data_IF_389832758355
#
_entry.id   IF_389832758355
#
_cell.length_a   1.000
_cell.length_b   1.000
_cell.length_c   1.000
_cell.angle_alpha   90.00
_cell.angle_beta   90.00
_cell.angle_gamma   90.00
#
_symmetry.space_group_name_H-M   'P 1'
#
loop_
_entity.id
_entity.type
_entity.pdbx_description
1 polymer ?
#
# COMPACT_ATOMS: atom_id res chain seq x y z
N UNK A 1 32.40 49.90 34.32
CA UNK A 1 31.43 50.97 35.38
C UNK A 1 30.41 49.91 35.95
N UNK A 2 30.25 48.88 36.51
CA UNK A 2 30.06 48.83 37.89
C UNK A 2 28.24 49.26 38.07
N UNK A 3 27.46 47.70 38.60
CA UNK A 3 26.66 47.11 39.83
C UNK A 3 26.08 46.28 39.13
N UNK A 4 26.21 45.30 40.14
CA UNK A 4 26.30 44.74 41.56
C UNK A 4 24.25 45.15 41.78
N UNK A 5 23.76 44.37 42.37
CA UNK A 5 23.89 42.84 43.22
C UNK A 5 22.90 42.73 43.97
N UNK A 6 22.06 41.88 44.39
CA UNK A 6 21.74 41.28 45.77
C UNK A 6 20.31 40.00 45.38
N UNK A 7 20.46 38.90 45.39
CA UNK A 7 20.83 38.01 46.57
C UNK A 7 19.35 37.65 47.74
N UNK A 8 18.84 36.41 47.83
CA UNK A 8 18.21 36.05 49.09
C UNK A 8 16.84 35.82 48.39
N UNK A 9 16.38 33.95 48.99
CA UNK A 9 17.03 33.77 49.47
C UNK A 9 14.93 32.37 50.00
N UNK A 10 15.61 31.18 50.11
CA UNK A 10 15.63 30.10 51.23
C UNK A 10 13.75 29.79 51.35
N UNK A 11 13.82 28.28 51.21
CA UNK A 11 13.24 27.42 52.45
C UNK A 11 11.74 26.50 52.43
N UNK A 12 11.63 25.71 52.47
CA UNK A 12 10.76 24.81 53.06
C UNK A 12 9.68 23.95 52.48
N UNK A 13 10.01 23.19 52.13
CA UNK A 13 8.75 21.84 52.32
C UNK A 13 8.68 21.75 53.78
N UNK A 14 7.40 20.83 54.47
CA UNK A 14 7.34 19.38 54.74
C UNK A 14 5.96 18.97 54.43
N UNK A 15 6.03 17.40 54.46
CA UNK A 15 6.13 16.16 54.96
C UNK A 15 3.92 16.10 55.48
N UNK A 16 3.31 15.63 55.49
CA UNK A 16 2.42 14.61 56.29
C UNK A 16 1.09 13.98 55.60
N UNK A 17 0.94 12.71 54.96
CA UNK A 17 0.98 11.52 55.70
C UNK A 17 -0.44 11.58 56.94
N UNK A 18 -1.26 10.77 56.52
CA UNK A 18 -2.07 10.10 57.36
C UNK A 18 -3.02 8.57 56.44
N UNK A 19 -2.80 7.90 57.09
CA UNK A 19 -3.67 6.17 56.41
C UNK A 19 -5.57 6.61 56.86
N UNK A 20 -6.03 5.47 56.04
CA UNK A 20 -7.04 4.43 56.14
C UNK A 20 -7.54 3.76 55.22
N UNK A 21 -6.88 2.26 54.93
CA UNK A 21 -7.55 1.08 55.98
C UNK A 21 -9.16 0.72 54.83
N UNK A 22 -8.49 -0.65 54.90
CA UNK A 22 -9.31 -1.84 54.76
C UNK A 22 -11.05 -2.07 54.27
N UNK A 23 -10.75 -2.85 52.85
CA UNK A 23 -11.69 -4.14 53.20
C UNK A 23 -11.46 -5.36 51.97
N UNK A 24 -11.82 -6.22 52.39
CA UNK A 24 -11.25 -7.77 51.85
C UNK A 24 -12.94 -7.68 51.50
N UNK A 25 -13.01 -8.83 49.90
CA UNK A 25 -13.67 -10.14 49.56
C UNK A 25 -14.41 -10.33 48.51
N UNK A 26 -13.94 -11.33 48.00
CA UNK A 26 -14.64 -12.42 46.79
C UNK A 26 -13.74 -12.87 45.74
N UNK A 27 -14.23 -14.39 46.11
CA UNK A 27 -13.37 -15.22 45.64
C UNK A 27 -14.07 -15.85 44.40
N UNK A 28 -13.94 -16.72 43.32
CA UNK A 28 -14.44 -17.60 42.64
C UNK A 28 -14.77 -17.34 40.88
N UNK A 29 -13.94 -17.91 39.66
CA UNK A 29 -14.43 -17.88 38.56
C UNK A 29 -15.52 -19.18 38.40
N UNK A 30 -16.07 -19.71 37.35
CA UNK A 30 -16.43 -21.21 37.08
C UNK A 30 -16.17 -21.12 35.51
N UNK A 31 -15.51 -21.51 34.56
CA UNK A 31 -15.52 -22.56 33.56
C UNK A 31 -16.75 -22.55 32.67
N UNK A 32 -17.19 -22.50 31.66
CA UNK A 32 -17.93 -22.95 30.87
C UNK A 32 -17.85 -23.47 29.10
N UNK A 33 -17.08 -24.42 29.39
CA UNK A 33 -17.57 -25.38 28.10
C UNK A 33 -18.36 -25.40 26.91
N UNK A 34 -18.32 -25.01 26.08
CA UNK A 34 -19.43 -24.92 24.70
C UNK A 34 -18.97 -25.52 23.52
N UNK A 35 -19.75 -26.49 22.80
CA UNK A 35 -19.18 -27.73 21.89
C UNK A 35 -19.20 -27.13 20.35
N UNK A 36 -18.55 -27.85 20.21
CA UNK A 36 -18.53 -27.84 17.78
C UNK A 36 -20.00 -27.67 17.53
N UNK A 37 -20.02 -27.07 16.27
CA UNK A 37 -20.53 -27.21 14.89
C UNK A 37 -19.98 -26.85 13.49
N UNK A 38 -20.15 -27.65 13.11
CA UNK A 38 -19.79 -27.79 11.54
C UNK A 38 -20.33 -27.32 10.64
N UNK A 39 -20.13 -26.80 9.62
CA UNK A 39 -20.03 -26.67 8.25
C UNK A 39 -20.95 -25.16 7.64
N UNK A 40 -20.72 -24.66 7.04
CA UNK A 40 -20.95 -24.13 5.37
C UNK A 40 -20.42 -23.16 4.64
N UNK A 41 -19.21 -23.74 3.95
CA UNK A 41 -18.05 -23.05 3.39
C UNK A 41 -19.16 -22.76 2.00
N UNK A 42 -19.44 -21.44 2.14
CA UNK A 42 -20.45 -21.01 0.22
C UNK A 42 -18.91 -20.38 -0.11
N UNK A 43 -18.39 -21.58 -1.12
CA UNK A 43 -17.61 -21.06 -2.24
C UNK A 43 -18.24 -19.96 -3.10
N UNK A 44 -17.85 -18.46 -3.07
CA UNK A 44 -18.41 -18.07 -4.76
C UNK A 44 -17.88 -18.94 -6.03
N UNK A 45 -18.85 -19.66 -6.79
CA UNK A 45 -18.29 -20.03 -7.64
C UNK A 45 -18.10 -18.54 -8.86
N UNK A 46 -17.15 -18.09 -8.79
CA UNK A 46 -16.89 -17.28 -9.74
C UNK A 46 -16.15 -17.74 -10.75
N UNK A 47 -17.40 -18.89 -11.90
CA UNK A 47 -16.54 -19.33 -13.20
C UNK A 47 -16.31 -18.34 -14.05
N UNK A 48 -15.32 -17.30 -13.79
CA UNK A 48 -14.72 -16.87 -15.18
C UNK A 48 -13.57 -17.49 -15.95
N UNK A 49 -14.35 -18.08 -16.77
CA UNK A 49 -13.68 -18.77 -18.12
C UNK A 49 -12.34 -17.44 -18.01
N UNK A 50 -11.38 -17.35 -18.13
CA UNK A 50 -10.39 -15.89 -18.24
C UNK A 50 -9.56 -16.61 -19.38
N UNK A 51 -10.15 -16.34 -20.13
CA UNK A 51 -9.90 -16.84 -21.84
C UNK A 51 -8.68 -16.05 -21.96
N UNK A 52 -7.30 -16.66 -21.50
CA UNK A 52 -5.79 -15.78 -21.34
C UNK A 52 -5.66 -15.01 -23.11
N UNK A 53 -6.86 -14.12 -23.04
CA UNK A 53 -6.04 -13.09 -24.22
C UNK A 53 -4.73 -12.60 -23.67
N UNK A 54 -3.73 -12.03 -24.62
CA UNK A 54 -2.48 -11.74 -24.60
C UNK A 54 -2.03 -10.29 -24.41
N UNK A 55 -2.80 -9.84 -23.41
CA UNK A 55 -3.07 -8.35 -23.06
C UNK A 55 -2.20 -8.37 -21.35
N UNK A 56 -1.55 -9.50 -21.33
CA UNK A 56 -1.00 -9.51 -19.58
C UNK A 56 -0.34 -8.91 -18.84
N UNK A 57 0.36 -8.04 -19.42
CA UNK A 57 1.86 -7.72 -18.50
C UNK A 57 1.15 -5.98 -18.61
N UNK A 58 0.83 -5.08 -19.38
CA UNK A 58 -0.04 -4.22 -18.66
C UNK A 58 -0.99 -4.40 -17.63
N UNK A 59 -1.63 -5.17 -18.04
CA UNK A 59 -2.86 -5.27 -16.85
C UNK A 59 -1.97 -6.20 -15.75
N UNK A 60 -0.75 -7.08 -15.36
CA UNK A 60 -0.72 -7.15 -14.46
C UNK A 60 0.51 -6.13 -14.06
N UNK A 61 1.29 -5.40 -14.48
CA UNK A 61 1.01 -4.13 -13.81
C UNK A 61 0.31 -3.28 -13.14
N UNK A 62 -0.54 -2.80 -13.80
CA UNK A 62 -2.22 -1.96 -13.17
C UNK A 62 -2.39 -2.70 -12.16
N UNK A 63 -2.79 -4.22 -12.44
CA UNK A 63 -3.09 -4.99 -11.10
C UNK A 63 -2.11 -5.31 -9.77
N UNK A 64 -1.05 -5.30 -10.28
CA UNK A 64 0.54 -5.18 -9.02
C UNK A 64 0.20 -3.75 -8.13
N UNK A 65 0.25 -2.77 -9.39
CA UNK A 65 0.29 -1.49 -8.93
C UNK A 65 -1.29 -0.85 -7.92
N UNK A 66 -2.15 -1.61 -8.49
CA UNK A 66 -3.36 -1.99 -7.70
C UNK A 66 -3.55 -2.44 -6.24
N UNK A 67 -2.69 -3.59 -6.27
CA UNK A 67 -2.56 -4.10 -5.22
C UNK A 67 -1.63 -3.88 -3.85
N UNK A 68 -0.79 -3.02 -3.92
CA UNK A 68 0.31 -2.42 -3.07
C UNK A 68 -0.64 -1.58 -2.60
N UNK A 69 -0.09 -1.29 -1.01
CA UNK A 69 -0.96 -0.86 0.33
C UNK A 69 0.10 0.41 0.62
N UNK A 70 0.88 0.34 0.48
CA UNK A 70 1.72 1.27 1.45
C UNK A 70 2.68 2.82 -0.19
N UNK A 71 2.48 3.42 0.37
CA UNK A 71 3.67 4.45 -0.68
C UNK A 71 5.00 3.70 -0.56
N UNK A 72 5.86 4.05 -1.92
CA UNK A 72 7.06 3.81 -2.19
C UNK A 72 8.04 4.85 -1.48
N UNK A 73 9.57 4.34 -1.77
CA UNK A 73 10.30 5.51 -0.81
C UNK A 73 10.35 6.53 -1.95
N UNK A 74 10.47 6.85 -2.98
CA UNK A 74 10.04 7.64 -4.03
C UNK A 74 9.24 8.72 -3.80
N UNK A 75 7.99 8.56 -3.37
CA UNK A 75 6.73 8.88 -3.31
C UNK A 75 6.47 10.24 -2.48
N UNK A 76 6.21 10.98 -2.77
CA UNK A 76 5.53 12.10 -2.13
C UNK A 76 4.64 12.05 -1.21
N UNK A 77 4.72 11.69 -0.19
CA UNK A 77 3.21 11.50 1.01
C UNK A 77 3.17 12.59 1.53
N UNK A 78 1.95 13.34 1.28
CA UNK A 78 1.19 14.69 2.08
C UNK A 78 0.52 14.57 2.69
N UNK A 79 0.32 14.84 3.62
CA UNK A 79 -0.60 14.99 5.00
C UNK A 79 -1.27 16.25 4.71
N UNK A 80 -2.80 16.17 4.85
CA UNK A 80 -3.57 17.12 4.58
C UNK A 80 -4.52 17.61 5.12
N UNK A 81 -5.10 18.34 5.59
CA UNK A 81 -6.43 18.80 6.97
C UNK A 81 -7.91 19.02 5.86
N UNK A 82 -8.79 18.63 6.31
CA UNK A 82 -9.97 18.92 5.49
C UNK A 82 -10.57 20.02 6.18
N UNK A 83 -11.29 20.91 5.43
CA UNK A 83 -11.11 21.06 3.89
C UNK A 83 -9.48 21.24 3.31
N UNK A 84 -9.63 19.98 2.50
CA UNK A 84 -8.05 20.24 1.47
C UNK A 84 -8.02 21.80 0.44
N UNK A 85 -9.10 22.09 0.32
CA UNK A 85 -8.27 23.42 -0.69
C UNK A 85 -8.26 23.04 -1.86
N UNK A 86 -8.34 21.67 -2.73
CA UNK A 86 -7.64 21.43 -4.11
C UNK A 86 -8.79 21.54 -4.83
N UNK A 87 -8.66 21.20 -6.47
CA UNK A 87 -9.74 21.12 -7.54
C UNK A 87 -8.71 20.35 -8.11
N UNK A 88 -9.53 18.59 -8.05
CA UNK A 88 -9.29 17.73 -8.52
C UNK A 88 -10.04 17.67 -10.11
N UNK A 89 -9.43 16.87 -10.95
CA UNK A 89 -9.73 16.75 -12.40
C UNK A 89 -9.29 15.29 -13.03
N UNK A 90 -10.11 14.83 -13.56
CA UNK A 90 -9.80 13.49 -14.34
C UNK A 90 -9.09 13.15 -15.90
N UNK A 91 -7.98 12.60 -16.03
CA UNK A 91 -7.88 12.45 -17.48
C UNK A 91 -8.43 11.16 -18.10
N UNK A 92 -8.62 10.81 -19.47
CA UNK A 92 -9.31 9.66 -20.19
C UNK A 92 -9.00 8.51 -19.90
N UNK A 93 -7.83 8.09 -19.60
CA UNK A 93 -6.87 7.33 -18.76
C UNK A 93 -7.62 6.84 -17.76
N UNK A 94 -8.31 7.79 -16.65
CA UNK A 94 -8.60 7.63 -15.54
C UNK A 94 -8.05 7.89 -14.22
N UNK A 95 -7.18 8.56 -14.73
CA UNK A 95 -6.03 9.08 -13.40
C UNK A 95 -6.59 10.35 -13.35
N UNK A 96 -6.51 10.60 -11.75
CA UNK A 96 -6.39 12.06 -11.04
C UNK A 96 -5.67 13.22 -10.94
N UNK A 97 -5.59 14.23 -11.56
CA UNK A 97 -4.88 15.29 -11.18
C UNK A 97 -5.27 16.48 -10.78
N UNK A 98 -4.16 17.23 -9.74
CA UNK A 98 -4.69 18.91 -9.51
C UNK A 98 -4.97 19.43 -10.18
N UNK A 99 -6.07 20.62 -11.08
CA UNK A 99 -6.28 21.15 -11.72
C UNK A 99 -5.57 22.65 -11.10
N UNK A 100 -6.37 23.08 -9.84
CA UNK A 100 -5.85 24.11 -9.24
C UNK A 100 -5.63 24.06 -7.82
N UNK A 101 -4.97 24.63 -6.94
CA UNK A 101 -4.92 24.64 -5.71
C UNK A 101 -5.22 26.10 -5.78
N UNK A 102 -6.50 26.09 -4.32
CA UNK A 102 -6.80 27.56 -3.50
C UNK A 102 -5.59 27.96 -2.93
N UNK A 103 -5.64 29.16 -3.53
CA UNK A 103 -4.04 30.25 -2.35
C UNK A 103 -4.79 30.11 -0.84
N UNK A 104 -5.37 29.73 -0.09
CA UNK A 104 -6.00 30.02 1.55
C UNK A 104 -6.22 28.83 1.50
N UNK A 105 -5.83 27.73 0.62
CA UNK A 105 -6.10 26.39 0.82
C UNK A 105 -5.12 25.67 1.83
N UNK A 106 -5.84 24.76 2.71
CA UNK A 106 -4.81 23.84 3.21
C UNK A 106 -3.87 23.11 2.56
N UNK A 107 -4.32 22.72 1.39
CA UNK A 107 -2.46 22.46 0.32
C UNK A 107 -1.71 23.19 0.01
N UNK A 108 -2.46 24.67 -0.04
CA UNK A 108 -1.31 25.51 -0.39
C UNK A 108 -0.23 26.46 0.99
N UNK A 109 -0.86 25.97 2.07
CA UNK A 109 0.34 25.91 3.71
C UNK A 109 1.12 25.19 3.42
N UNK A 110 0.81 23.71 3.08
CA UNK A 110 1.69 22.82 3.45
C UNK A 110 3.41 22.86 1.95
N UNK A 111 2.69 23.34 0.64
CA UNK A 111 3.73 24.22 0.18
C UNK A 111 4.34 22.53 -0.73
N UNK A 112 3.82 21.55 -0.91
CA UNK A 112 4.30 20.64 -1.58
C UNK A 112 3.55 20.01 -2.64
N UNK A 113 1.65 20.55 -2.44
CA UNK A 113 1.43 20.49 -3.84
C UNK A 113 1.20 20.89 -4.68
N UNK A 114 1.64 21.10 -6.30
CA UNK A 114 1.90 22.24 -7.12
C UNK A 114 0.29 21.35 -8.03
N UNK A 115 0.21 22.61 -9.12
CA UNK A 115 -0.84 22.45 -10.04
C UNK A 115 -0.45 21.49 -11.17
N UNK A 116 -1.02 20.55 -11.78
CA UNK A 116 -0.70 19.30 -12.73
C UNK A 116 0.02 18.13 -11.70
N UNK A 117 0.16 18.29 -10.59
CA UNK A 117 0.71 16.76 -9.78
C UNK A 117 -0.47 16.02 -9.72
N UNK A 118 -0.09 14.32 -10.37
CA UNK A 118 -1.02 13.56 -10.48
C UNK A 118 -0.99 12.62 -9.20
N UNK A 119 -2.32 12.71 -8.54
CA UNK A 119 -2.58 11.51 -7.40
C UNK A 119 -2.33 10.34 -7.49
N UNK A 120 -1.43 9.49 -6.81
CA UNK A 120 -1.20 8.26 -7.09
C UNK A 120 -1.84 6.90 -6.14
N UNK A 121 -1.61 7.63 -4.70
CA UNK A 121 -2.25 6.67 -3.79
C UNK A 121 -3.16 7.84 -3.12
N UNK A 122 -4.17 7.37 -2.51
CA UNK A 122 -4.82 7.53 -1.55
C UNK A 122 -4.87 6.88 -0.05
N UNK A 123 -4.96 7.49 0.90
CA UNK A 123 -5.25 6.83 1.97
C UNK A 123 -6.71 5.78 2.48
N UNK A 124 -6.49 5.04 3.03
CA UNK A 124 -7.95 4.34 3.34
C UNK A 124 -8.73 4.89 3.95
N UNK A 125 -10.06 4.47 4.05
CA UNK A 125 -11.28 5.16 5.02
C UNK A 125 -10.87 5.47 6.29
N UNK A 126 -10.24 3.56 6.81
CA UNK A 126 -9.93 3.41 8.01
C UNK A 126 -7.92 3.35 8.29
N UNK A 127 -7.33 3.47 9.24
CA UNK A 127 -6.19 3.11 9.19
C UNK A 127 -5.12 4.04 8.60
N UNK A 128 -4.25 3.42 8.39
CA UNK A 128 -2.52 4.51 7.34
C UNK A 128 -2.69 3.57 6.41
N UNK A 129 -3.37 2.58 6.18
CA UNK A 129 -3.22 2.25 4.58
C UNK A 129 -3.34 3.01 3.53
N UNK A 130 -2.60 2.42 2.27
CA UNK A 130 -3.29 3.52 1.51
C UNK A 130 -3.27 2.88 -0.01
N UNK A 131 -4.32 3.11 -1.00
CA UNK A 131 -4.98 2.23 -1.76
C UNK A 131 -4.19 3.38 -3.10
N UNK A 132 -4.55 2.66 -4.71
CA UNK A 132 -4.27 3.29 -5.85
C UNK A 132 -5.21 3.96 -6.47
N UNK A 133 -5.06 4.95 -6.68
CA UNK A 133 -6.05 6.12 -7.42
C UNK A 133 -5.96 5.54 -9.22
N UNK A 134 -4.62 5.04 -9.58
CA UNK A 134 -4.65 4.75 -11.29
C UNK A 134 -5.27 4.05 -11.74
N UNK A 135 -6.06 4.87 -12.60
CA UNK A 135 -7.35 4.03 -13.69
C UNK A 135 -8.73 3.91 -12.48
N UNK A 136 -8.77 4.91 -11.74
CA UNK A 136 -9.90 4.57 -10.85
C UNK A 136 -11.03 5.41 -10.69
N UNK A 137 -10.69 6.72 -11.78
CA UNK A 137 -11.65 8.33 -12.07
C UNK A 137 -11.43 8.85 -10.65
N UNK A 138 -11.96 9.96 -10.86
CA UNK A 138 -12.61 11.33 -9.79
C UNK A 138 -13.99 10.77 -8.49
N UNK A 139 -14.52 10.01 -9.25
CA UNK A 139 -15.48 9.66 -8.01
C UNK A 139 -15.02 9.03 -6.59
N UNK A 140 -14.33 8.08 -6.99
CA UNK A 140 -13.97 7.12 -6.09
C UNK A 140 -13.10 8.48 -5.17
N UNK A 141 -12.20 8.59 -5.78
CA UNK A 141 -10.76 9.70 -5.26
C UNK A 141 -11.52 10.16 -4.29
N UNK A 142 -12.89 11.64 -4.75
CA UNK A 142 -13.29 12.20 -3.89
C UNK A 142 -14.41 11.53 -3.17
N UNK A 143 -14.32 10.36 -3.25
CA UNK A 143 -15.60 9.58 -1.93
C UNK A 143 -14.77 9.03 -0.92
N UNK A 144 -13.37 8.57 -1.61
CA UNK A 144 -12.94 7.86 -0.26
C UNK A 144 -12.39 9.28 0.77
N UNK A 145 -11.66 10.73 -0.04
CA UNK A 145 -11.83 11.89 0.98
C UNK A 145 -12.91 11.82 1.80
N UNK A 146 -13.93 12.38 1.35
CA UNK A 146 -14.89 12.40 2.06
C UNK A 146 -15.51 11.34 3.25
N UNK A 147 -15.59 10.73 3.04
CA UNK A 147 -15.84 9.22 4.12
C UNK A 147 -14.64 8.72 4.94
N UNK A 148 -13.53 9.44 4.73
CA UNK A 148 -12.40 9.04 5.72
C UNK A 148 -12.80 9.41 7.09
N UNK A 149 -12.84 8.91 8.13
CA UNK A 149 -12.66 8.95 9.55
C UNK A 149 -11.38 9.92 10.11
N UNK A 150 -11.55 10.65 10.66
CA UNK A 150 -10.62 11.73 11.07
C UNK A 150 -10.53 12.98 10.19
N UNK A 151 -9.64 14.23 10.77
CA UNK A 151 -9.77 15.65 10.26
C UNK A 151 -8.48 15.39 9.20
N UNK A 152 -7.65 14.38 8.34
CA UNK A 152 -6.50 14.53 7.87
C UNK A 152 -6.54 13.38 7.08
N UNK A 153 -5.92 13.48 5.70
CA UNK A 153 -5.94 12.82 4.92
C UNK A 153 -4.42 12.83 4.24
N UNK A 154 -4.14 11.77 3.76
CA UNK A 154 -2.57 11.18 3.19
C UNK A 154 -3.04 10.84 1.80
N UNK A 155 -2.42 12.09 0.72
CA UNK A 155 -2.35 11.44 -0.16
C UNK A 155 -0.64 11.60 -1.17
N UNK A 156 -0.45 10.56 -1.88
CA UNK A 156 0.90 10.88 -2.84
C UNK A 156 0.78 11.38 -3.82
N UNK A 157 1.25 12.22 -4.20
CA UNK A 157 1.64 13.16 -5.21
C UNK A 157 2.85 12.76 -5.85
N UNK A 158 2.76 12.16 -7.48
CA UNK A 158 3.07 12.53 -8.36
C UNK A 158 3.86 13.69 -9.16
N UNK A 159 4.66 14.12 -9.33
CA UNK A 159 5.19 15.42 -10.32
C UNK A 159 5.32 14.79 -11.59
N UNK A 160 4.89 15.78 -12.69
CA UNK A 160 5.08 15.38 -13.67
C UNK A 160 6.36 14.88 -14.79
N UNK A 161 7.23 15.79 -14.19
CA UNK A 161 8.91 15.41 -14.25
C UNK A 161 9.00 13.72 -13.55
N UNK A 162 8.34 13.61 -12.16
CA UNK A 162 8.59 11.95 -11.46
C UNK A 162 7.88 10.21 -12.42
N UNK A 163 6.58 11.42 -12.79
CA UNK A 163 6.21 10.35 -14.01
C UNK A 163 6.34 10.21 -15.45
N UNK A 164 7.22 11.10 -15.83
CA UNK A 164 7.55 10.86 -16.76
C UNK A 164 9.05 10.12 -16.58
N UNK A 165 9.71 9.75 -15.43
CA UNK A 165 10.77 9.33 -15.66
C UNK A 165 10.30 7.85 -14.79
N UNK A 166 9.14 7.83 -14.14
CA UNK A 166 8.67 6.06 -14.00
C UNK A 166 8.31 5.64 -14.99
N UNK A 167 7.71 6.10 -16.05
CA UNK A 167 7.39 5.98 -17.30
C UNK A 167 8.25 5.12 -18.28
N UNK A 168 9.50 6.15 -18.35
CA UNK A 168 10.73 5.78 -18.91
C UNK A 168 11.55 4.51 -18.32
N UNK A 169 11.24 4.76 -16.76
CA UNK A 169 12.03 3.50 -16.25
C UNK A 169 11.22 2.09 -16.35
N UNK A 170 9.91 2.52 -16.71
CA UNK A 170 8.99 0.63 -16.32
C UNK A 170 8.88 0.52 -17.95
N UNK A 171 9.18 1.35 -18.86
CA UNK A 171 9.63 0.55 -20.26
C UNK A 171 10.82 -0.06 -20.16
N UNK A 172 11.73 0.35 -19.45
CA UNK A 172 12.85 -0.52 -19.31
C UNK A 172 13.31 -1.32 -18.82
N UNK A 173 12.48 -1.34 -17.60
CA UNK A 173 12.06 -2.66 -16.36
C UNK A 173 11.55 -3.66 -17.35
N UNK A 174 10.59 -3.14 -17.99
CA UNK A 174 9.52 -4.28 -18.69
C UNK A 174 10.27 -4.78 -19.93
N UNK A 175 11.32 -4.50 -20.28
CA UNK A 175 11.83 -4.60 -21.62
C UNK A 175 13.07 -5.50 -20.85
N UNK A 176 13.63 -5.61 -20.20
CA UNK A 176 14.67 -6.22 -19.20
C UNK A 176 14.02 -7.50 -18.17
N UNK A 177 12.61 -7.42 -17.85
CA UNK A 177 11.80 -8.45 -17.60
C UNK A 177 11.42 -9.73 -18.69
N UNK A 178 11.00 -8.65 -19.79
CA UNK A 178 10.66 -9.45 -21.25
C UNK A 178 11.70 -10.47 -21.36
N UNK A 179 13.44 -9.70 -21.51
CA UNK A 179 14.70 -10.60 -21.95
C UNK A 179 14.75 -11.50 -21.06
N UNK A 180 15.08 -11.44 -19.42
CA UNK A 180 15.14 -12.24 -18.73
C UNK A 180 13.73 -13.24 -18.74
N UNK A 181 12.77 -13.36 -19.10
CA UNK A 181 11.79 -14.19 -18.77
C UNK A 181 12.01 -14.83 -20.50
N UNK A 182 12.38 -15.06 -21.39
CA UNK A 182 12.86 -15.11 -22.77
C UNK A 182 14.20 -15.98 -22.42
N UNK A 183 14.63 -15.21 -21.59
CA UNK A 183 15.99 -16.24 -21.42
C UNK A 183 15.63 -17.21 -20.75
N UNK A 184 15.33 -16.95 -19.37
CA UNK A 184 14.42 -17.89 -18.64
C UNK A 184 13.84 -19.40 -19.34
N UNK A 185 12.90 -18.86 -20.17
CA UNK A 185 12.12 -20.16 -21.27
C UNK A 185 12.61 -20.61 -22.01
N UNK A 186 13.89 -20.14 -22.81
CA UNK A 186 14.75 -20.92 -23.70
C UNK A 186 15.97 -21.75 -22.51
N UNK A 187 15.98 -21.70 -21.53
CA UNK A 187 16.86 -22.64 -20.31
C UNK A 187 15.79 -23.60 -19.89
N UNK A 188 14.50 -23.21 -20.02
CA UNK A 188 13.61 -24.50 -19.35
C UNK A 188 13.97 -25.54 -20.58
N UNK A 189 13.16 -25.04 -22.09
CA UNK A 189 12.80 -25.49 -22.76
C UNK A 189 14.06 -26.44 -23.32
N UNK A 190 15.22 -26.16 -23.19
CA UNK A 190 16.51 -26.79 -23.35
C UNK A 190 16.86 -27.97 -22.28
N UNK A 191 16.27 -27.63 -21.12
CA UNK A 191 16.50 -28.52 -20.04
C UNK A 191 15.32 -29.79 -20.36
N UNK A 192 13.99 -29.53 -20.66
CA UNK A 192 12.96 -30.12 -20.80
C UNK A 192 13.96 -31.02 -22.28
N UNK A 193 14.21 -30.19 -23.12
CA UNK A 193 14.38 -31.21 -24.43
C UNK A 193 16.22 -32.33 -23.83
N UNK A 194 16.40 -32.09 -22.48
CA UNK A 194 17.34 -32.78 -21.90
C UNK A 194 16.61 -33.90 -21.69
N UNK A 195 16.11 -33.77 -20.35
CA UNK A 195 15.28 -34.59 -19.93
C UNK A 195 14.12 -35.40 -20.80
N UNK A 196 13.74 -35.09 -21.69
CA UNK A 196 13.11 -36.08 -23.03
C UNK A 196 14.24 -36.75 -23.41
N UNK A 197 15.62 -36.51 -24.11
CA UNK A 197 16.36 -37.46 -24.69
C UNK A 197 16.87 -38.73 -23.57
N UNK A 198 17.02 -38.09 -21.71
CA UNK A 198 17.44 -39.02 -21.05
C UNK A 198 16.53 -39.79 -21.24
N UNK A 199 15.22 -39.73 -20.75
CA UNK A 199 13.60 -40.45 -20.76
C UNK A 199 14.11 -41.86 -21.83
N UNK A 200 13.97 -41.16 -23.04
CA UNK A 200 13.89 -42.10 -24.27
C UNK A 200 15.23 -43.41 -24.15
N UNK A 201 16.63 -42.71 -23.93
CA UNK A 201 17.71 -43.78 -23.39
C UNK A 201 17.12 -44.46 -22.67
N UNK A 202 17.23 -43.94 -21.07
CA UNK A 202 16.32 -45.33 -19.93
C UNK A 202 15.64 -45.85 -20.21
N UNK A 203 14.39 -45.45 -21.17
CA UNK A 203 13.50 -46.59 -21.50
C UNK A 203 14.04 -47.58 -22.85
N UNK A 204 14.84 -47.23 -23.51
CA UNK A 204 15.93 -48.53 -24.42
C UNK A 204 17.12 -48.66 -23.74
N UNK A 205 17.40 -48.71 -22.85
CA UNK A 205 18.10 -49.21 -21.53
C UNK A 205 17.42 -50.55 -21.32
N UNK A 206 16.58 -50.10 -20.39
CA UNK A 206 15.65 -50.68 -19.34
C UNK A 206 14.97 -51.93 -20.15
N UNK A 207 14.72 -51.81 -21.72
CA UNK A 207 13.87 -52.76 -22.26
C UNK A 207 14.96 -53.64 -22.62
N UNK A 208 16.60 -53.35 -22.83
CA UNK A 208 17.27 -54.33 -23.13
C UNK A 208 18.31 -55.09 -21.92
N UNK A 209 17.84 -54.85 -21.01
CA UNK A 209 17.79 -55.74 -19.61
C UNK A 209 16.53 -56.53 -18.83
N UNK A 210 15.62 -56.64 -19.91
CA UNK A 210 14.62 -57.35 -19.54
C UNK A 210 14.18 -58.72 -20.36
N UNK A 211 15.09 -59.45 -20.79
CA UNK A 211 15.53 -60.57 -22.17
C UNK A 211 16.75 -61.55 -21.00
#
# INVERSE_FOLDING_TARGET
>A
MKSLLTISATLLLPLVANLGSVTSFGLIAPLSTGTASTSTLVSPSCSSTTALFMGKEEEDLLRAARSSRSAGNDDEVVELQKPLGLVLNQDDAGNVYVETVAARGNAARTGKVKEGDIVTMVSATFGDQMWSTRGVGLTRVLTAIRVRTGPRVSLVFESQNQYKKKAASTSKQQQAMKDAREAAQAKKDTLLSELEQDETKLKKGKFLGLF
#
